data_IF_272547992455
#
_entry.id   IF_272547992455
#
_cell.length_a   1.000
_cell.length_b   1.000
_cell.length_c   1.000
_cell.angle_alpha   90.00
_cell.angle_beta   90.00
_cell.angle_gamma   90.00
#
_symmetry.space_group_name_H-M   'P 1'
#
loop_
_entity.id
_entity.type
_entity.pdbx_description
1 polymer ?
#
# COMPACT_ATOMS: atom_id res chain seq x y z
N UNK A 1 -16.27 -1.84 5.94
CA UNK A 1 -16.38 -0.54 6.80
C UNK A 1 -15.08 -0.24 6.73
N UNK A 2 -14.42 0.46 6.44
CA UNK A 2 -12.87 1.25 7.24
C UNK A 2 -12.44 2.52 7.25
N UNK A 3 -11.47 3.13 7.28
CA UNK A 3 -11.31 4.53 7.63
C UNK A 3 -10.17 4.46 6.10
N UNK A 4 -10.65 6.07 5.66
CA UNK A 4 -9.46 6.04 4.30
C UNK A 4 -8.65 7.91 5.12
N UNK A 5 -7.14 7.92 5.34
CA UNK A 5 -7.03 9.34 6.46
C UNK A 5 -6.02 9.84 5.82
N UNK A 6 -5.42 11.13 5.60
CA UNK A 6 -4.19 11.71 5.09
C UNK A 6 -3.84 12.14 6.39
N UNK A 7 -2.44 11.93 6.26
CA UNK A 7 -1.63 12.12 7.35
C UNK A 7 -0.58 12.89 7.13
N UNK A 8 0.26 13.71 8.11
CA UNK A 8 1.28 14.35 7.81
C UNK A 8 1.92 13.35 8.70
N UNK A 9 3.16 12.72 8.39
CA UNK A 9 4.43 12.58 9.25
C UNK A 9 5.48 13.69 9.29
N UNK A 10 6.42 13.98 10.63
CA UNK A 10 7.57 14.67 10.64
C UNK A 10 8.78 13.52 10.90
N UNK A 11 8.41 12.39 10.26
CA UNK A 11 9.92 11.49 9.88
C UNK A 11 9.82 10.99 8.47
N UNK A 12 11.68 10.76 8.00
CA UNK A 12 11.26 10.32 6.91
C UNK A 12 11.77 9.01 6.70
N UNK A 13 12.69 8.25 7.79
CA UNK A 13 12.81 6.94 8.20
C UNK A 13 11.73 6.02 8.41
N UNK A 14 11.65 4.76 7.25
CA UNK A 14 10.68 4.32 6.91
C UNK A 14 10.31 2.91 8.63
N UNK A 15 11.05 2.83 9.21
CA UNK A 15 10.98 2.54 10.53
C UNK A 15 10.12 3.69 11.53
N UNK A 16 10.65 5.04 11.48
CA UNK A 16 10.00 5.78 12.48
C UNK A 16 8.65 5.99 11.59
N UNK A 17 8.54 6.21 10.34
CA UNK A 17 7.20 6.33 10.06
C UNK A 17 6.45 4.84 10.42
N UNK A 18 6.71 4.01 10.32
CA UNK A 18 6.22 2.74 10.96
C UNK A 18 5.59 3.13 12.35
N UNK A 19 6.52 3.65 13.26
CA UNK A 19 6.40 3.21 14.57
C UNK A 19 5.03 4.62 15.02
N UNK A 20 5.83 5.73 13.99
CA UNK A 20 4.53 6.94 14.20
C UNK A 20 3.10 6.48 13.75
N UNK A 21 2.84 5.61 12.46
CA UNK A 21 1.58 5.18 12.06
C UNK A 21 0.75 3.92 13.23
N UNK A 22 2.07 3.61 13.57
CA UNK A 22 1.20 2.07 14.73
C UNK A 22 1.06 3.32 15.98
N UNK A 23 1.08 4.04 16.47
CA UNK A 23 1.03 5.07 18.06
C UNK A 23 -0.35 5.84 17.48
N UNK A 24 -0.69 5.94 16.22
CA UNK A 24 -1.77 6.70 15.62
C UNK A 24 -3.24 5.90 16.54
N UNK A 25 -3.19 4.52 17.03
CA UNK A 25 -4.26 4.02 17.35
C UNK A 25 -4.11 3.52 18.60
N UNK A 26 -4.06 3.98 20.21
CA UNK A 26 -3.29 3.71 21.35
C UNK A 26 -4.61 2.76 21.95
N UNK A 27 -5.71 2.51 21.96
CA UNK A 27 -6.69 1.61 22.59
C UNK A 27 -6.78 0.46 22.20
N UNK A 28 -5.57 0.01 21.23
CA UNK A 28 -5.81 -1.36 20.64
C UNK A 28 -4.43 -2.90 21.97
N UNK A 29 -5.06 -2.82 22.59
CA UNK A 29 -4.03 -3.93 23.45
C UNK A 29 -3.17 -5.82 23.30
N UNK A 30 -4.05 -5.97 22.25
CA UNK A 30 -3.65 -7.06 21.60
C UNK A 30 -3.32 -6.94 20.03
N UNK A 31 -3.05 -6.03 19.78
CA UNK A 31 -3.00 -4.96 18.11
C UNK A 31 -2.21 -6.33 17.20
N UNK A 32 -3.00 -6.82 16.32
CA UNK A 32 -2.77 -7.71 14.97
C UNK A 32 -2.54 -5.94 13.78
N UNK A 33 -1.82 -6.05 13.20
CA UNK A 33 -1.81 -4.51 12.09
C UNK A 33 -2.90 -4.42 11.06
N UNK A 34 -3.38 -4.05 11.39
CA UNK A 34 -5.08 -3.71 10.61
C UNK A 34 -5.14 -2.32 9.79
N UNK A 35 -3.70 -1.73 9.75
CA UNK A 35 -3.58 -0.64 8.58
C UNK A 35 -2.60 -0.63 7.79
N UNK A 36 -2.85 -0.12 6.62
CA UNK A 36 -2.14 0.12 5.23
C UNK A 36 -1.86 1.63 5.25
N UNK A 37 -0.57 1.48 4.60
CA UNK A 37 -0.35 3.09 4.39
C UNK A 37 0.67 3.08 3.46
N UNK A 38 0.37 4.19 2.32
CA UNK A 38 1.27 4.99 1.10
C UNK A 38 1.98 5.87 1.67
N UNK A 39 3.73 6.07 1.22
CA UNK A 39 3.85 7.74 0.99
C UNK A 39 3.69 8.00 -0.20
N UNK A 40 2.54 9.77 -0.15
CA UNK A 40 2.62 10.14 -1.44
C UNK A 40 3.27 11.05 -2.15
N UNK A 41 3.63 12.11 -0.59
CA UNK A 41 4.89 12.84 -1.12
C UNK A 41 5.47 13.50 -0.28
N UNK A 42 6.99 14.11 0.17
CA UNK A 42 7.38 15.28 0.57
C UNK A 42 6.92 16.05 0.36
N UNK A 43 6.27 17.02 0.95
CA UNK A 43 5.86 18.55 0.65
C UNK A 43 7.25 19.81 1.20
N UNK A 44 7.32 21.00 0.66
CA UNK A 44 8.41 21.71 0.70
C UNK A 44 8.73 22.28 1.75
N UNK A 45 7.96 21.78 3.23
CA UNK A 45 8.34 22.00 4.65
C UNK A 45 9.01 20.75 4.81
N UNK A 46 9.19 19.58 4.30
CA UNK A 46 10.00 18.14 5.06
C UNK A 46 8.64 17.50 5.33
N UNK A 47 7.45 17.74 5.55
CA UNK A 47 6.87 17.04 6.11
C UNK A 47 6.85 15.53 4.64
N UNK A 48 6.31 14.37 5.57
CA UNK A 48 5.89 12.98 4.09
C UNK A 48 4.65 12.81 4.80
N UNK A 49 3.79 13.64 3.37
CA UNK A 49 2.44 12.93 3.71
C UNK A 49 1.86 11.45 2.76
N UNK A 50 0.99 10.73 3.70
CA UNK A 50 0.73 9.78 3.51
C UNK A 50 -0.79 9.17 3.41
N UNK A 51 -1.15 8.20 2.60
CA UNK A 51 -2.12 8.21 2.81
C UNK A 51 -2.63 6.65 3.94
N UNK A 52 -3.42 6.71 4.14
CA UNK A 52 -3.59 5.86 5.49
C UNK A 52 -4.96 4.98 5.19
N UNK A 53 -5.22 3.48 4.96
CA UNK A 53 -6.25 2.75 5.21
C UNK A 53 -6.10 2.07 6.51
N UNK A 54 -7.20 2.27 7.36
CA UNK A 54 -7.20 0.99 8.67
C UNK A 54 -8.36 0.51 9.24
N UNK A 55 -8.52 -0.39 10.14
CA UNK A 55 -10.16 -0.52 10.57
C UNK A 55 -10.68 0.43 11.81
N UNK A 56 -9.90 1.11 12.43
CA UNK A 56 -9.96 2.05 13.39
C UNK A 56 -10.21 3.33 13.08
N UNK A 57 -10.51 4.43 13.74
CA UNK A 57 -10.45 6.16 13.60
C UNK A 57 -8.81 6.07 13.97
N UNK A 58 -8.15 6.86 13.23
CA UNK A 58 -6.69 7.10 13.81
C UNK A 58 -6.92 8.49 14.73
N UNK A 59 -5.78 8.44 15.54
CA UNK A 59 -5.99 9.81 16.22
C UNK A 59 -4.76 10.39 16.29
N UNK A 60 -4.45 11.45 16.14
CA UNK A 60 -3.06 12.27 15.61
C UNK A 60 -2.24 12.05 17.13
N UNK A 61 -0.56 11.87 16.74
CA UNK A 61 -0.16 11.83 18.01
C UNK A 61 1.63 12.86 17.76
N UNK A 62 2.41 12.92 18.53
CA UNK A 62 3.70 13.74 18.57
C UNK A 62 4.19 13.84 17.21
N UNK A 63 4.15 12.52 16.58
CA UNK A 63 5.00 12.44 15.12
C UNK A 63 3.97 11.85 13.82
N UNK A 64 2.52 12.48 13.99
CA UNK A 64 1.65 12.09 12.92
C UNK A 64 0.78 12.22 13.52
N UNK A 65 0.33 13.64 12.39
CA UNK A 65 -0.99 14.34 12.47
C UNK A 65 -1.54 13.78 11.45
N UNK A 66 -3.14 13.69 12.20
CA UNK A 66 -4.25 13.59 11.05
C UNK A 66 -4.99 15.13 10.63
N UNK A 67 -4.74 14.77 9.15
CA UNK A 67 -5.60 15.62 8.43
C UNK A 67 -7.33 15.64 7.69
N UNK A 68 -7.02 14.82 7.64
CA UNK A 68 -8.77 14.64 7.00
C UNK A 68 -8.51 12.91 7.93
N UNK A 69 -9.74 12.48 7.93
CA UNK A 69 -10.33 11.29 7.86
C UNK A 69 -11.75 11.17 7.33
N UNK A 70 -11.85 9.86 6.73
CA UNK A 70 -13.58 9.31 6.27
C UNK A 70 -13.80 8.20 6.41
N UNK A 71 -14.91 7.86 6.53
CA UNK A 71 -15.61 6.52 6.32
C UNK A 71 -15.31 5.99 5.23
N UNK A 72 -14.83 4.77 4.95
CA UNK A 72 -14.71 4.23 3.93
C UNK A 72 -15.27 2.92 3.34
N UNK A 73 -16.21 2.46 2.76
CA UNK A 73 -17.11 1.21 2.07
C UNK A 73 -17.33 0.59 0.89
N UNK A 74 -15.92 0.30 0.31
CA UNK A 74 -15.93 0.23 -1.08
C UNK A 74 -16.75 -1.11 -1.65
N UNK A 75 -17.43 -0.49 -2.73
CA UNK A 75 -18.16 -1.16 -3.06
C UNK A 75 -17.82 -1.87 -4.26
N UNK A 76 -17.37 -2.82 -4.52
CA UNK A 76 -16.74 -3.13 -5.73
C UNK A 76 -18.01 -4.14 -6.54
N UNK A 77 -17.78 -4.10 -7.85
CA UNK A 77 -18.52 -4.73 -8.65
C UNK A 77 -18.53 -5.54 -9.93
N UNK A 78 -18.77 -6.40 -10.06
CA UNK A 78 -17.99 -7.36 -11.36
C UNK A 78 -18.36 -6.68 -12.55
N UNK A 79 -17.70 -6.88 -13.57
CA UNK A 79 -17.48 -6.06 -14.67
C UNK A 79 -17.24 -4.77 -14.97
N UNK A 80 -17.02 -3.92 -13.71
CA UNK A 80 -17.09 -2.20 -13.53
C UNK A 80 -15.50 -2.16 -14.02
N UNK A 81 -14.97 -1.06 -14.13
CA UNK A 81 -13.59 -0.60 -14.57
C UNK A 81 -13.11 0.42 -13.50
N UNK A 82 -11.73 -0.01 -12.94
CA UNK A 82 -11.28 1.30 -12.14
C UNK A 82 -9.86 1.25 -12.54
N UNK A 83 -9.46 3.10 -12.05
CA UNK A 83 -8.09 3.25 -12.04
C UNK A 83 -7.83 2.96 -11.09
N UNK A 84 -6.51 2.11 -11.07
CA UNK A 84 -5.58 1.88 -9.98
C UNK A 84 -4.39 2.03 -9.38
N UNK A 85 -3.86 2.76 -8.10
CA UNK A 85 -2.24 2.61 -7.94
C UNK A 85 -2.33 1.91 -6.76
N UNK A 86 -0.65 1.26 -7.02
CA UNK A 86 -0.37 0.21 -5.79
C UNK A 86 1.55 0.78 -5.61
N UNK A 87 1.76 0.91 -4.69
CA UNK A 87 3.41 0.63 -4.33
C UNK A 87 3.49 -0.48 -3.89
N UNK A 88 4.34 -1.22 -4.34
CA UNK A 88 4.80 -2.89 -4.02
C UNK A 88 5.91 -3.05 -3.99
N UNK A 89 6.58 -4.21 -3.39
CA UNK A 89 7.76 -4.81 -3.23
C UNK A 89 7.63 -6.08 -4.04
N UNK A 90 7.69 -5.91 -5.64
CA UNK A 90 7.47 -7.30 -5.87
C UNK A 90 8.72 -8.37 -5.62
N UNK A 91 8.20 -9.70 -5.52
CA UNK A 91 9.31 -10.35 -5.00
C UNK A 91 8.86 -12.23 -5.69
N UNK A 92 10.38 -12.59 -5.56
CA UNK A 92 10.20 -14.13 -6.27
C UNK A 92 10.87 -15.09 -5.32
N UNK A 93 10.23 -16.58 -4.78
CA UNK A 93 11.26 -17.07 -4.17
C UNK A 93 11.92 -18.24 -5.23
N UNK A 94 13.32 -18.41 -5.09
CA UNK A 94 14.07 -19.25 -6.24
C UNK A 94 14.06 -20.58 -5.34
N UNK A 95 13.22 -21.37 -5.93
CA UNK A 95 12.83 -22.70 -5.75
C UNK A 95 14.47 -24.02 -4.89
N UNK A 96 15.77 -23.42 -5.09
CA UNK A 96 16.65 -24.14 -4.77
C UNK A 96 16.79 -24.22 -3.00
N UNK A 97 16.46 -23.11 -2.37
CA UNK A 97 16.50 -22.38 -1.19
C UNK A 97 15.44 -21.64 -0.37
N UNK A 98 14.58 -21.39 -0.73
CA UNK A 98 13.39 -21.05 -0.10
C UNK A 98 13.56 -19.68 -0.24
N UNK A 99 14.68 -18.46 -0.74
CA UNK A 99 15.26 -17.48 -0.36
C UNK A 99 14.11 -16.56 -1.31
N UNK A 100 13.70 -15.24 -0.54
CA UNK A 100 13.25 -14.40 -1.71
C UNK A 100 14.36 -13.39 -1.78
N UNK A 101 13.58 -13.26 -3.48
CA UNK A 101 14.88 -12.20 -4.07
C UNK A 101 13.75 -10.96 -4.79
N UNK A 102 14.01 -9.83 -4.83
CA UNK A 102 13.46 -8.67 -5.44
C UNK A 102 13.49 -9.16 -6.96
N UNK A 103 12.04 -8.76 -7.71
CA UNK A 103 12.11 -8.64 -9.09
C UNK A 103 12.91 -7.61 -9.57
N UNK A 104 13.64 -7.71 -10.29
CA UNK A 104 14.15 -6.51 -11.69
C UNK A 104 14.05 -6.39 -12.39
N UNK A 105 13.12 -7.31 -13.32
CA UNK A 105 12.74 -7.59 -14.64
C UNK A 105 11.40 -6.84 -14.62
N UNK A 106 10.50 -5.75 -15.83
CA UNK A 106 9.43 -5.07 -15.24
C UNK A 106 8.58 -5.80 -16.02
N UNK A 107 8.67 -7.07 -17.04
CA UNK A 107 7.89 -7.83 -17.69
C UNK A 107 7.67 -9.14 -16.19
N UNK A 108 8.23 -8.99 -15.65
CA UNK A 108 8.10 -10.13 -14.11
C UNK A 108 7.43 -9.34 -13.35
N UNK A 109 7.72 -8.02 -13.28
CA UNK A 109 7.04 -7.37 -12.24
C UNK A 109 5.54 -7.77 -12.54
N UNK A 110 5.38 -7.23 -13.96
CA UNK A 110 3.76 -6.96 -14.37
C UNK A 110 3.01 -8.58 -14.54
N UNK A 111 3.91 -9.32 -14.18
CA UNK A 111 3.51 -10.91 -14.03
C UNK A 111 2.94 -11.15 -12.63
N UNK A 112 3.67 -10.26 -11.63
CA UNK A 112 3.74 -10.52 -10.56
C UNK A 112 2.53 -9.81 -9.87
N UNK A 113 2.20 -8.64 -10.27
CA UNK A 113 0.98 -7.81 -10.40
C UNK A 113 -0.40 -8.66 -10.64
N UNK A 114 -0.19 -9.13 -11.97
CA UNK A 114 -1.38 -10.05 -12.66
C UNK A 114 -1.88 -11.19 -11.77
N UNK A 115 -0.73 -11.72 -10.96
CA UNK A 115 -0.93 -12.79 -10.47
C UNK A 115 -1.79 -12.49 -8.97
N UNK A 116 -0.80 -11.16 -8.21
CA UNK A 116 -1.55 -10.62 -7.05
C UNK A 116 -2.75 -10.55 -7.12
N UNK A 117 -3.17 -9.72 -8.60
CA UNK A 117 -4.69 -9.20 -8.79
C UNK A 117 -5.66 -10.44 -9.34
N UNK A 118 -5.74 -11.64 -9.76
CA UNK A 118 -5.95 -12.63 -10.55
C UNK A 118 -7.97 -12.16 -10.08
N UNK A 119 -8.00 -11.65 -9.81
CA UNK A 119 -9.71 -11.40 -9.87
C UNK A 119 -9.65 -10.37 -10.82
N UNK A 120 -9.36 -9.73 -11.61
CA UNK A 120 -8.91 -8.75 -12.76
C UNK A 120 -7.73 -9.07 -13.74
N UNK A 121 -8.96 -8.25 -15.02
CA UNK A 121 -8.14 -7.95 -15.93
C UNK A 121 -7.38 -6.80 -15.55
N UNK A 122 -5.88 -6.77 -15.59
CA UNK A 122 -5.17 -5.42 -15.35
C UNK A 122 -4.58 -4.93 -16.63
N UNK A 123 -4.29 -3.60 -16.95
CA UNK A 123 -3.88 -3.41 -18.00
C UNK A 123 -2.74 -1.87 -17.31
N UNK A 124 -1.43 -1.95 -17.14
CA UNK A 124 -0.52 -1.57 -16.37
C UNK A 124 -0.38 0.05 -17.33
N UNK A 125 -0.29 1.08 -17.35
CA UNK A 125 -0.47 2.14 -17.68
C UNK A 125 1.30 3.07 -17.57
N UNK A 126 1.37 2.91 -16.06
CA UNK A 126 2.68 3.48 -15.44
C UNK A 126 3.06 2.97 -14.68
N UNK A 127 4.71 2.31 -14.78
CA UNK A 127 5.40 1.76 -13.68
C UNK A 127 7.08 2.41 -13.40
N UNK A 128 6.74 2.55 -12.27
CA UNK A 128 8.33 3.47 -11.82
C UNK A 128 8.79 2.56 -10.31
N UNK A 129 10.07 2.05 -10.22
CA UNK A 129 10.87 2.18 -9.66
C UNK A 129 11.58 2.60 -8.87
N UNK A 130 11.20 2.69 -7.19
CA UNK A 130 11.94 3.78 -6.10
C UNK A 130 12.81 2.89 -5.24
N UNK A 131 13.86 2.88 -4.60
CA UNK A 131 14.76 2.87 -4.38
C UNK A 131 14.78 3.13 -2.64
N UNK A 132 13.72 2.11 -1.75
CA UNK A 132 13.52 3.08 -0.31
C UNK A 132 14.43 2.47 0.77
N UNK A 133 15.63 3.32 1.37
CA UNK A 133 16.37 3.61 2.41
C UNK A 133 16.06 3.34 3.82
N UNK A 134 16.49 2.40 4.21
CA UNK A 134 15.77 1.92 5.67
C UNK A 134 17.16 2.16 6.51
N UNK A 135 17.24 2.79 7.97
CA UNK A 135 18.05 2.50 8.89
C UNK A 135 18.25 1.25 9.40
N UNK A 136 17.50 0.63 9.68
CA UNK A 136 17.10 -0.69 10.22
C UNK A 136 17.73 -1.83 9.17
N UNK A 137 17.58 -1.61 7.89
CA UNK A 137 17.30 -2.73 7.20
C UNK A 137 17.81 -2.46 5.90
N UNK A 138 18.37 -3.30 4.94
CA UNK A 138 18.65 -3.36 3.00
C UNK A 138 17.70 -1.98 2.63
N UNK A 139 18.36 -1.55 1.84
CA UNK A 139 17.58 -0.53 0.68
C UNK A 139 16.62 -1.33 -0.21
N UNK A 140 15.45 -1.78 0.10
CA UNK A 140 14.79 -2.03 -0.65
C UNK A 140 13.56 -1.56 -2.10
N UNK A 141 13.66 -2.62 -3.17
CA UNK A 141 13.07 -1.82 -4.21
C UNK A 141 11.32 -2.05 -4.27
N UNK A 142 11.24 -0.75 -4.42
CA UNK A 142 9.39 -0.77 -4.90
C UNK A 142 8.88 0.06 -5.70
N UNK A 143 8.09 -0.81 -6.42
CA UNK A 143 7.16 -0.10 -7.55
C UNK A 143 5.92 0.41 -7.54
N UNK A 144 6.16 1.13 -8.16
CA UNK A 144 4.46 2.24 -8.28
C UNK A 144 4.10 1.51 -9.49
N UNK A 145 3.03 0.63 -9.46
CA UNK A 145 2.16 0.46 -10.61
C UNK A 145 0.72 1.18 -10.86
N UNK A 146 0.48 2.00 -12.00
CA UNK A 146 -1.03 2.53 -11.91
C UNK A 146 -1.26 1.86 -13.27
N UNK A 147 -2.33 1.76 -12.94
CA UNK A 147 -3.44 1.22 -14.41
C UNK A 147 -4.53 1.64 -14.42
N UNK A 148 -5.31 0.15 -15.01
CA UNK A 148 -6.44 -0.02 -15.11
C UNK A 148 -6.95 -1.16 -15.30
N UNK A 149 -7.45 -1.89 -13.88
CA UNK A 149 -8.60 -2.95 -13.71
C UNK A 149 -9.91 -3.03 -14.65
N UNK A 150 -10.26 -4.26 -14.58
CA UNK A 150 -11.69 -4.58 -14.94
C UNK A 150 -11.94 -5.53 -13.71
N UNK A 151 -13.15 -5.81 -12.94
CA UNK A 151 -13.01 -6.66 -11.78
C UNK A 151 -14.08 -8.04 -12.54
N UNK A 152 -13.36 -9.12 -12.28
CA UNK A 152 -13.75 -10.13 -12.55
C UNK A 152 -14.45 -10.52 -11.41
N UNK A 153 -13.29 -10.97 -10.32
CA UNK A 153 -14.32 -11.62 -9.06
C UNK A 153 -14.08 -10.42 -7.93
N UNK A 154 -15.25 -9.53 -7.45
CA UNK A 154 -15.12 -8.75 -6.68
C UNK A 154 -14.49 -9.01 -5.26
N UNK A 155 -15.10 -10.52 -4.86
CA UNK A 155 -14.22 -10.69 -3.80
C UNK A 155 -13.15 -11.11 -3.39
N UNK A 156 -12.32 -11.58 -4.36
CA UNK A 156 -10.97 -11.14 -4.19
C UNK A 156 -10.08 -10.22 -4.22
N UNK A 157 -10.57 -8.75 -5.37
CA UNK A 157 -10.39 -7.51 -5.30
C UNK A 157 -10.57 -7.24 -3.92
N UNK A 158 -11.59 -7.06 -3.52
CA UNK A 158 -12.24 -6.69 -1.92
C UNK A 158 -11.19 -7.23 -0.85
N UNK A 159 -10.91 -8.42 -0.79
CA UNK A 159 -9.43 -8.64 -0.05
C UNK A 159 -8.58 -8.41 -0.41
N UNK A 160 -7.83 -8.06 -1.51
CA UNK A 160 -6.38 -7.63 -1.63
C UNK A 160 -6.30 -6.15 -1.27
N UNK A 161 -7.76 -5.47 -1.17
CA UNK A 161 -8.07 -4.24 -1.36
C UNK A 161 -8.15 -3.59 0.01
N UNK A 162 -8.28 -4.65 1.36
CA UNK A 162 -8.44 -4.70 2.52
C UNK A 162 -7.19 -5.37 3.21
N UNK A 163 -6.67 -6.22 3.04
CA UNK A 163 -5.49 -7.51 3.43
C UNK A 163 -4.09 -6.45 3.39
N UNK A 164 -3.96 -5.78 1.83
CA UNK A 164 -2.83 -5.20 0.91
C UNK A 164 -2.30 -5.87 0.22
N UNK A 165 -1.53 -5.81 -0.55
CA UNK A 165 -0.38 -6.85 -1.48
C UNK A 165 1.40 -6.59 -1.52
N UNK A 166 1.14 -7.90 -1.27
CA UNK A 166 2.79 -8.27 -1.32
C UNK A 166 3.13 -7.75 -0.19
N UNK A 167 4.93 -7.92 0.17
CA UNK A 167 5.95 -7.83 1.09
C UNK A 167 6.07 -6.27 1.73
N UNK A 168 6.82 -5.91 3.16
CA UNK A 168 6.89 -4.73 3.24
C UNK A 168 5.92 -3.43 3.49
N UNK A 169 4.38 -4.39 3.90
CA UNK A 169 3.47 -3.40 4.66
C UNK A 169 4.04 -2.57 4.91
N UNK A 170 4.86 -2.61 6.12
CA UNK A 170 4.99 -1.80 7.18
C UNK A 170 6.07 -0.64 6.81
N UNK A 171 6.41 -0.34 5.60
CA UNK A 171 7.45 0.31 5.04
C UNK A 171 6.46 1.36 3.87
N UNK A 172 5.56 1.36 3.79
CA UNK A 172 4.84 2.08 2.71
C UNK A 172 4.15 1.15 1.36
N UNK A 173 4.12 -0.13 1.79
CA UNK A 173 4.10 -0.99 0.38
C UNK A 173 2.27 -1.52 0.75
N UNK A 174 1.64 -1.90 -0.09
CA UNK A 174 0.97 -3.31 -0.38
C UNK A 174 -0.62 -2.27 -0.24
N UNK A 175 -1.37 -0.60 -0.17
CA UNK A 175 -1.75 -0.26 0.14
C UNK A 175 -1.95 -0.44 -1.50
N UNK A 176 -3.46 -1.32 -2.03
CA UNK A 176 -3.98 -0.77 -3.12
C UNK A 176 -5.20 0.32 -3.10
N UNK A 177 -5.17 1.47 -4.04
CA UNK A 177 -6.17 2.55 -4.40
C UNK A 177 -6.83 2.34 -5.35
N UNK A 178 -7.93 2.31 -5.39
CA UNK A 178 -9.18 1.79 -6.42
C UNK A 178 -10.12 3.17 -6.79
N UNK A 179 -10.13 4.02 -8.02
CA UNK A 179 -11.40 4.81 -8.35
C UNK A 179 -11.85 4.48 -9.49
N UNK A 180 -13.15 4.66 -9.57
CA UNK A 180 -14.30 3.84 -10.66
C UNK A 180 -13.60 4.96 -11.60
N UNK A 181 -13.52 4.41 -13.35
CA UNK A 181 -13.20 5.00 -14.24
C UNK A 181 -14.32 5.25 -14.74
N UNK A 182 -14.40 6.43 -15.29
CA UNK A 182 -15.98 7.15 -15.59
C UNK A 182 -16.45 6.10 -16.71
#
# INVERSE_FOLDING_TARGET
>A
MMYISMVALSVIDTYEQHQAIWELFPNSSERKRDHLFRVENINTSGQVMVLLQSASEPQSNVKATVLQSKLFDPQISQGEYYKFKLLANPTKCLSQGKKVIEIKDENEQIQWLQRKLRGANVTVTALESVLVKSRKSFTSRFVCFEGILQVDKPDQIYSVLVMGIGRKKHAGAGLLSLAKAS
#
